data_IF_645916560723
#
_entry.id   IF_645916560723
#
_cell.length_a   1.000
_cell.length_b   1.000
_cell.length_c   1.000
_cell.angle_alpha   90.00
_cell.angle_beta   90.00
_cell.angle_gamma   90.00
#
_symmetry.space_group_name_H-M   'P 1'
#
loop_
_entity.id
_entity.type
_entity.pdbx_description
1 polymer ?
#
# COMPACT_ATOMS: atom_id res chain seq x y z
N UNK A 1 15.07 0.90 19.67
CA UNK A 1 13.62 1.36 19.21
C UNK A 1 13.51 -0.18 17.86
N UNK A 2 11.85 -0.64 18.05
CA UNK A 2 11.42 -1.77 17.37
C UNK A 2 11.09 -1.37 16.20
N UNK A 3 11.05 -1.71 14.52
CA UNK A 3 11.25 -1.12 13.66
C UNK A 3 9.77 -2.57 13.29
N UNK A 4 8.84 -2.30 12.97
CA UNK A 4 7.34 -3.43 12.79
C UNK A 4 7.97 -3.32 11.36
N UNK A 5 7.95 -4.75 11.09
CA UNK A 5 8.77 -5.30 9.72
C UNK A 5 7.22 -6.51 9.43
N UNK A 6 6.49 -5.62 8.38
CA UNK A 6 5.20 -6.28 8.25
C UNK A 6 5.97 -7.27 6.58
N UNK A 7 5.18 -8.70 6.95
CA UNK A 7 5.52 -9.56 6.02
C UNK A 7 3.80 -9.60 4.79
N UNK A 8 4.61 -8.65 3.68
CA UNK A 8 3.70 -8.64 2.84
C UNK A 8 3.51 -9.73 1.80
N UNK A 9 2.31 -10.18 1.34
CA UNK A 9 2.08 -11.22 0.46
C UNK A 9 1.73 -10.51 -0.67
N UNK A 10 1.91 -10.85 -2.19
CA UNK A 10 1.18 -10.24 -3.54
C UNK A 10 0.36 -11.61 -3.53
N UNK A 11 -0.72 -11.31 -3.21
CA UNK A 11 -2.02 -12.25 -3.94
C UNK A 11 -2.29 -11.92 -5.32
N UNK A 12 -1.85 -12.59 -6.43
CA UNK A 12 -1.97 -11.97 -7.69
C UNK A 12 -2.71 -12.56 -8.02
N UNK A 13 -3.47 -14.05 -7.36
CA UNK A 13 -5.01 -14.38 -7.82
C UNK A 13 -5.75 -13.56 -7.65
N UNK A 14 -5.99 -12.55 -6.71
CA UNK A 14 -6.90 -11.68 -6.40
C UNK A 14 -6.55 -10.82 -6.42
N UNK A 15 -5.33 -9.95 -6.86
CA UNK A 15 -5.10 -8.89 -6.99
C UNK A 15 -5.18 -8.26 -5.65
N UNK A 16 -4.28 -8.40 -4.61
CA UNK A 16 -4.16 -7.68 -3.71
C UNK A 16 -3.10 -8.15 -2.40
N UNK A 17 -2.29 -6.81 -2.41
CA UNK A 17 -1.39 -7.39 -1.40
C UNK A 17 -1.70 -7.60 0.39
N UNK A 18 -1.55 -8.51 1.32
CA UNK A 18 -1.92 -9.23 2.28
C UNK A 18 -0.62 -8.77 3.34
N UNK A 19 -1.47 -9.21 4.77
CA UNK A 19 -0.69 -9.00 5.21
C UNK A 19 -1.41 -9.93 6.54
N UNK A 20 -0.71 -10.41 7.55
CA UNK A 20 -2.15 -11.12 8.48
C UNK A 20 -1.49 -10.80 10.02
N UNK A 21 -2.43 -10.25 10.74
CA UNK A 21 -1.43 -9.98 12.05
C UNK A 21 -2.25 -10.85 13.06
N UNK A 22 -1.87 -11.95 13.44
CA UNK A 22 -2.92 -13.24 14.51
C UNK A 22 -3.89 -13.43 13.36
N UNK A 23 -5.14 -13.46 13.62
CA UNK A 23 -6.29 -14.32 12.68
C UNK A 23 -6.70 -13.11 11.39
N UNK A 24 -6.08 -12.14 12.02
CA UNK A 24 -7.25 -11.33 10.64
C UNK A 24 -6.25 -10.79 9.87
N UNK A 25 -6.59 -10.75 8.55
CA UNK A 25 -5.96 -10.29 7.11
C UNK A 25 -6.59 -8.79 7.15
N UNK A 26 -5.49 -7.87 6.91
CA UNK A 26 -5.37 -6.55 5.71
C UNK A 26 -4.81 -6.66 4.32
N UNK A 27 -5.50 -6.35 3.86
CA UNK A 27 -5.57 -6.14 2.39
C UNK A 27 -5.48 -4.60 1.51
N UNK A 28 -4.93 -4.84 0.85
CA UNK A 28 -4.50 -3.37 -0.49
C UNK A 28 -4.74 -3.83 -1.50
N UNK A 29 -6.31 -4.01 -2.43
CA UNK A 29 -6.64 -4.34 -3.54
C UNK A 29 -5.99 -3.17 -4.73
N UNK A 30 -5.77 -4.12 -5.66
CA UNK A 30 -4.92 -3.19 -6.42
C UNK A 30 -5.30 -3.52 -8.09
N UNK A 31 -4.98 -2.88 -9.05
CA UNK A 31 -5.15 -3.33 -10.43
C UNK A 31 -4.03 -2.76 -11.13
N UNK A 32 -3.49 -3.57 -12.31
CA UNK A 32 -2.65 -3.24 -12.92
C UNK A 32 -2.41 -2.74 -14.00
N UNK A 33 -1.84 -2.06 -14.88
CA UNK A 33 -1.66 -1.81 -16.23
C UNK A 33 -0.64 -0.95 -16.54
N UNK A 34 -0.47 -1.76 -17.62
CA UNK A 34 1.10 -1.60 -17.91
C UNK A 34 2.00 -1.56 -16.76
N UNK A 35 2.92 -0.64 -16.55
CA UNK A 35 3.70 -0.50 -15.42
C UNK A 35 3.36 0.40 -14.08
N UNK A 36 2.07 1.06 -14.63
CA UNK A 36 1.55 1.28 -13.00
C UNK A 36 0.37 0.30 -12.27
N UNK A 37 0.35 0.75 -11.24
CA UNK A 37 -0.16 -0.22 -10.29
C UNK A 37 -1.08 0.63 -9.60
N UNK A 38 -2.83 0.57 -9.92
CA UNK A 38 -3.58 1.75 -8.95
C UNK A 38 -4.06 0.70 -7.78
N UNK A 39 -3.54 1.35 -6.50
CA UNK A 39 -4.21 0.94 -5.29
C UNK A 39 -5.41 1.06 -5.09
N UNK A 40 -6.56 0.41 -5.78
CA UNK A 40 -7.70 0.88 -5.35
C UNK A 40 -8.57 1.10 -3.91
N UNK A 41 -8.48 0.24 -3.01
CA UNK A 41 -8.74 -0.04 -1.47
C UNK A 41 -8.27 -0.71 -0.61
N UNK A 42 -7.93 0.35 0.51
CA UNK A 42 -7.54 -0.52 2.04
C UNK A 42 -8.19 -1.33 2.79
N UNK A 43 -8.37 -2.38 3.45
CA UNK A 43 -9.16 -2.68 3.74
C UNK A 43 -8.36 -3.36 5.07
N UNK A 44 -8.85 -2.68 6.18
CA UNK A 44 -7.79 -3.27 7.67
C UNK A 44 -9.34 -3.42 8.95
N UNK A 45 -9.07 -4.97 8.96
CA UNK A 45 -9.77 -5.34 10.32
C UNK A 45 -10.01 -3.96 11.71
N UNK A 46 -11.39 -3.74 11.97
CA UNK A 46 -11.40 -3.45 12.81
C UNK A 46 -10.33 -3.72 14.14
N UNK A 47 -10.47 -4.67 14.56
CA UNK A 47 -9.95 -5.49 15.36
C UNK A 47 -8.17 -5.04 15.59
N UNK A 48 -7.36 -4.67 14.41
CA UNK A 48 -6.16 -4.33 14.11
C UNK A 48 -6.03 -2.95 13.88
N UNK A 49 -7.14 -2.29 13.68
CA UNK A 49 -7.06 -1.05 13.00
C UNK A 49 -6.46 0.37 14.06
N UNK A 50 -5.50 0.48 13.76
CA UNK A 50 -4.68 2.02 14.60
C UNK A 50 -4.09 2.55 13.25
N UNK A 51 -3.40 3.72 13.75
CA UNK A 51 -3.15 4.13 12.45
C UNK A 51 -1.05 4.34 12.61
N UNK A 52 -0.77 3.61 13.69
CA UNK A 52 1.10 2.87 13.01
C UNK A 52 0.62 1.78 12.55
N UNK A 53 -0.11 0.63 12.60
CA UNK A 53 -0.31 -0.40 11.53
C UNK A 53 -0.79 -0.02 10.57
N UNK A 54 -1.85 1.21 10.04
CA UNK A 54 -2.00 1.37 8.88
C UNK A 54 -0.62 1.87 7.94
N UNK A 55 -0.33 2.82 8.57
CA UNK A 55 0.99 3.31 7.71
C UNK A 55 2.10 2.59 7.89
N UNK A 56 2.40 1.26 8.47
CA UNK A 56 3.22 0.68 7.93
C UNK A 56 2.84 -0.31 7.18
N UNK A 57 1.82 -0.64 6.93
CA UNK A 57 1.61 -1.47 5.83
C UNK A 57 1.41 -0.48 4.50
N UNK A 58 0.99 0.79 4.55
CA UNK A 58 1.25 1.05 3.14
C UNK A 58 2.74 1.44 3.15
N UNK A 59 3.49 1.56 4.01
CA UNK A 59 4.79 2.01 3.79
C UNK A 59 5.38 0.58 2.99
N UNK A 60 5.29 -0.47 3.52
CA UNK A 60 5.72 -1.63 2.98
C UNK A 60 5.46 -2.03 1.67
N UNK A 61 3.71 -2.07 1.37
CA UNK A 61 3.37 -2.04 0.01
C UNK A 61 4.28 -0.30 -0.94
N UNK A 62 4.29 -0.24 -0.46
CA UNK A 62 4.84 1.17 -1.26
C UNK A 62 6.30 0.61 -1.64
N UNK A 63 7.25 0.19 -0.77
CA UNK A 63 8.52 -0.67 -1.20
C UNK A 63 8.69 -1.55 -1.96
N UNK A 64 7.69 -2.76 -2.11
CA UNK A 64 6.98 -3.82 -2.65
C UNK A 64 7.22 -2.98 -4.19
N UNK A 65 5.63 -2.20 -4.22
CA UNK A 65 5.85 -1.24 -5.50
C UNK A 65 7.40 -0.93 -5.91
N UNK A 66 8.13 -0.20 -5.42
CA UNK A 66 9.14 0.32 -5.77
C UNK A 66 10.57 -0.82 -5.86
N UNK A 67 10.45 -1.91 -4.88
CA UNK A 67 11.33 -2.95 -5.71
C UNK A 67 10.95 -3.55 -6.58
N UNK A 68 10.23 -3.44 -7.59
CA UNK A 68 9.62 -4.07 -8.27
C UNK A 68 9.48 -2.79 -9.98
N UNK A 69 9.92 -1.72 -9.55
CA UNK A 69 9.93 -0.75 -10.75
C UNK A 69 8.51 -0.48 -10.99
N UNK A 70 7.52 -0.38 -10.18
CA UNK A 70 6.33 -0.08 -10.66
C UNK A 70 5.74 1.55 -10.24
N UNK A 71 5.14 2.05 -11.03
CA UNK A 71 4.59 3.66 -10.33
C UNK A 71 2.90 3.17 -10.21
N UNK A 72 2.96 3.68 -8.90
CA UNK A 72 1.77 4.51 -7.99
C UNK A 72 0.54 5.20 -8.02
N UNK A 73 -0.33 4.63 -8.76
CA UNK A 73 -1.45 5.37 -8.75
C UNK A 73 -2.42 4.76 -7.70
N UNK A 74 -2.93 6.52 -6.70
CA UNK A 74 -3.51 5.71 -5.46
C UNK A 74 -4.79 6.44 -5.81
N UNK A 75 -5.83 5.48 -6.13
CA UNK A 75 -6.63 5.77 -6.15
C UNK A 75 -7.72 5.76 -4.69
N UNK A 76 -7.35 5.02 -4.14
CA UNK A 76 -7.48 4.98 -2.53
C UNK A 76 -7.33 6.26 -1.67
N UNK A 77 -8.57 6.81 -1.30
CA UNK A 77 -8.50 8.41 -0.48
C UNK A 77 -7.25 7.95 0.43
N UNK A 78 -7.51 7.19 1.36
CA UNK A 78 -6.94 6.95 1.97
C UNK A 78 -4.89 6.59 1.87
N UNK A 79 -5.08 6.13 1.09
CA UNK A 79 -3.62 6.04 0.49
C UNK A 79 -2.88 7.46 -0.19
N UNK A 80 -3.89 7.84 -0.71
CA UNK A 80 -3.45 8.72 -1.88
C UNK A 80 -3.00 10.11 -0.15
N UNK A 81 -4.11 10.40 0.57
CA UNK A 81 -3.56 11.08 1.66
C UNK A 81 -2.37 10.54 2.47
N UNK A 82 -2.28 9.36 2.41
CA UNK A 82 -0.68 9.04 2.93
C UNK A 82 0.31 9.26 2.02
N UNK A 83 0.38 9.79 0.79
CA UNK A 83 1.13 9.84 0.08
C UNK A 83 1.29 11.86 0.17
N UNK A 84 0.66 11.98 0.77
CA UNK A 84 0.42 13.60 0.36
C UNK A 84 1.60 14.23 1.46
N UNK A 85 0.77 13.39 2.75
CA UNK A 85 1.64 13.84 4.14
C UNK A 85 3.03 12.91 3.77
N UNK A 86 3.81 12.16 3.14
CA UNK A 86 4.86 11.74 3.24
C UNK A 86 5.67 11.60 1.64
N UNK A 87 6.03 12.94 1.25
CA UNK A 87 7.03 13.56 0.36
C UNK A 87 7.34 12.65 -0.20
N UNK A 88 8.27 12.00 0.92
CA UNK A 88 9.60 10.80 -0.16
C UNK A 88 9.15 10.09 -0.60
N UNK A 89 7.67 9.69 -1.11
CA UNK A 89 7.59 8.31 -1.94
C UNK A 89 6.84 9.74 -3.17
N UNK A 90 7.04 10.68 -3.67
CA UNK A 90 6.57 11.10 -4.76
C UNK A 90 6.89 10.79 -5.79
N UNK A 91 8.18 9.97 -6.03
CA UNK A 91 9.13 9.59 -7.04
C UNK A 91 8.48 8.50 -7.67
N UNK A 92 7.54 7.52 -6.91
CA UNK A 92 6.84 6.43 -6.99
C UNK A 92 5.21 7.14 -7.98
N UNK A 93 4.91 7.90 -8.16
CA UNK A 93 4.07 8.41 -8.64
C UNK A 93 4.35 8.60 -10.41
N UNK A 94 3.49 8.35 -11.27
CA UNK A 94 4.16 8.76 -12.68
C UNK A 94 4.01 10.00 -12.95
N UNK A 95 4.64 9.75 -14.12
CA UNK A 95 4.85 11.84 -14.71
C UNK A 95 3.30 12.15 -14.72
N UNK A 96 2.89 13.47 -14.45
CA UNK A 96 2.00 13.85 -14.34
C UNK A 96 0.63 14.08 -13.36
N UNK A 97 0.64 13.13 -12.98
CA UNK A 97 -0.14 12.64 -11.91
C UNK A 97 0.26 13.69 -10.01
N UNK A 98 -0.59 14.19 -9.73
CA UNK A 98 -0.78 15.25 -8.39
C UNK A 98 -1.60 14.65 -7.36
N UNK A 99 -1.42 14.74 -6.53
CA UNK A 99 -2.49 14.33 -5.21
C UNK A 99 -1.85 15.84 -4.39
#
# INVERSE_FOLDING_TARGET
MTTIELQIQDNTFLRQFETKVGNYLAKIEYSLQERKIFLTKLIIPEEIRDDEFRESFIKAVLHHIEENNLRVVPTSPQIASFLRRNKQYKELLPVGIRI
#
